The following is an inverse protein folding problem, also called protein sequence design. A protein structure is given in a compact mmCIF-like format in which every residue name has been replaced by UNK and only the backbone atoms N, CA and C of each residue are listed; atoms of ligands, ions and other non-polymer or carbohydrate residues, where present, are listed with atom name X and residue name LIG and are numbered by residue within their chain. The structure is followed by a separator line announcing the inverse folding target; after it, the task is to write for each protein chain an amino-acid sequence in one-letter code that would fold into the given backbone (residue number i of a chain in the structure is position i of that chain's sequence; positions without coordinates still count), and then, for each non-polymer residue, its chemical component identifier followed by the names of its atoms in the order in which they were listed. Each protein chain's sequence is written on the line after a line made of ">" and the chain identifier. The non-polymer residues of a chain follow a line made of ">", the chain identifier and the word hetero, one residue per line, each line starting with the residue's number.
data_IF_038795036858
#
_entry.id   IF_038795036858
#
_cell.length_a   1.000
_cell.length_b   1.000
_cell.length_c   1.000
_cell.angle_alpha   90.00
_cell.angle_beta   90.00
_cell.angle_gamma   90.00
#
_symmetry.space_group_name_H-M   'P 1'
#
loop_
_entity.id
_entity.type
_entity.pdbx_description
1 polymer ?
#
# COMPACT_ATOMS: atom_id res chain seq x y z
N UNK A 1 -9.24 -5.38 -13.83
CA UNK A 1 -9.27 -6.75 -12.77
C UNK A 1 -10.39 -6.87 -12.22
N UNK A 2 -10.97 -8.05 -12.13
CA UNK A 2 -12.29 -8.69 -11.02
C UNK A 2 -12.23 -8.24 -9.90
N UNK A 3 -12.80 -8.73 -9.04
CA UNK A 3 -13.34 -8.28 -7.58
C UNK A 3 -12.37 -9.67 -6.81
N UNK A 4 -12.38 -11.13 -7.39
CA UNK A 4 -11.20 -12.25 -7.68
C UNK A 4 -9.84 -12.03 -7.96
N UNK A 5 -9.65 -11.76 -8.60
CA UNK A 5 -8.19 -11.05 -9.30
C UNK A 5 -7.23 -10.43 -8.53
N UNK A 6 -8.20 -9.30 -7.85
CA UNK A 6 -7.79 -8.07 -6.98
C UNK A 6 -7.57 -8.88 -6.07
N UNK A 7 -8.81 -9.80 -5.05
CA UNK A 7 -8.58 -10.45 -3.48
C UNK A 7 -6.84 -11.25 -3.93
N UNK A 8 -7.25 -12.07 -4.82
CA UNK A 8 -5.77 -12.85 -5.34
C UNK A 8 -4.57 -11.65 -5.60
N UNK A 9 -4.18 -10.90 -6.22
CA UNK A 9 -3.10 -10.31 -6.40
C UNK A 9 -2.62 -9.38 -4.87
N UNK A 10 -3.60 -8.79 -4.60
CA UNK A 10 -3.41 -8.25 -2.54
C UNK A 10 -2.81 -9.22 -1.90
N UNK A 11 -3.74 -10.83 -1.98
CA UNK A 11 -3.03 -11.86 -1.29
C UNK A 11 -1.81 -11.82 -1.07
N UNK A 12 -0.93 -12.24 -2.56
CA UNK A 12 -0.02 -12.30 -3.18
C UNK A 12 1.62 -11.36 -3.04
N UNK A 13 0.81 -10.11 -3.21
CA UNK A 13 1.90 -9.00 -2.92
C UNK A 13 2.28 -8.68 -1.56
N UNK A 14 1.07 -9.17 -0.64
CA UNK A 14 1.48 -9.35 0.57
C UNK A 14 2.23 -10.04 1.06
N UNK A 15 1.63 -11.35 1.05
CA UNK A 15 2.72 -12.48 1.16
C UNK A 15 4.02 -12.39 1.20
N UNK A 16 4.58 -11.84 0.03
CA UNK A 16 5.47 -11.70 -0.69
C UNK A 16 6.44 -10.45 0.04
N UNK A 17 5.74 -9.79 0.76
CA UNK A 17 6.67 -8.78 1.74
C UNK A 17 6.77 -9.17 3.21
N UNK A 18 5.62 -10.32 3.88
CA UNK A 18 5.59 -11.14 4.89
C UNK A 18 6.84 -12.21 4.89
N UNK A 19 7.06 -12.84 3.59
CA UNK A 19 8.04 -14.31 2.86
C UNK A 19 9.13 -13.19 3.20
N UNK A 20 9.41 -12.17 2.67
CA UNK A 20 10.90 -11.49 2.33
C UNK A 20 11.46 -10.86 3.75
N UNK A 21 10.83 -10.87 4.58
CA UNK A 21 11.27 -10.08 6.14
C UNK A 21 11.96 -11.75 6.53
N UNK A 22 11.56 -13.03 6.58
CA UNK A 22 12.38 -13.83 7.08
C UNK A 22 13.63 -13.86 6.22
N UNK A 23 14.06 -13.51 5.02
CA UNK A 23 15.31 -13.66 4.44
C UNK A 23 16.08 -12.12 5.38
N UNK A 24 15.79 -11.42 5.83
CA UNK A 24 16.76 -10.36 6.01
C UNK A 24 17.16 -10.10 7.21
N UNK A 25 18.57 -10.19 7.97
CA UNK A 25 19.10 -9.74 9.57
C UNK A 25 18.53 -8.40 9.51
N UNK A 26 18.41 -8.51 11.06
CA UNK A 26 18.10 -7.18 12.00
C UNK A 26 18.98 -5.86 10.99
N UNK A 27 20.50 -5.70 10.65
CA UNK A 27 21.43 -5.15 10.76
C UNK A 27 21.11 -5.02 8.94
N UNK A 28 20.71 -5.69 8.58
CA UNK A 28 20.26 -5.43 7.12
C UNK A 28 19.37 -4.47 6.76
N UNK A 29 18.11 -5.06 7.92
CA UNK A 29 16.49 -4.36 7.67
C UNK A 29 17.01 -2.97 7.91
N UNK A 30 17.88 -2.74 9.10
CA UNK A 30 18.07 -1.21 9.41
C UNK A 30 18.97 -0.84 8.93
N UNK A 31 19.73 -0.76 7.66
CA UNK A 31 20.90 -0.32 7.13
C UNK A 31 20.34 0.62 5.43
N UNK A 32 21.53 1.65 5.90
CA UNK A 32 21.21 2.86 5.01
C UNK A 32 22.64 2.73 3.95
N UNK A 33 22.20 2.76 2.70
CA UNK A 33 23.45 3.49 1.71
C UNK A 33 23.98 5.53 2.72
N UNK A 34 23.05 6.22 2.29
CA UNK A 34 23.19 7.18 3.10
C UNK A 34 22.06 7.68 3.69
N UNK A 35 22.14 8.98 4.17
CA UNK A 35 21.07 9.46 4.91
C UNK A 35 19.95 9.50 4.65
N UNK A 36 20.10 9.72 2.76
CA UNK A 36 18.97 10.95 1.52
C UNK A 36 18.13 9.49 1.41
N UNK A 37 18.57 8.29 1.56
CA UNK A 37 17.58 6.96 0.95
C UNK A 37 17.24 6.24 2.07
N UNK A 38 16.15 5.34 2.12
CA UNK A 38 15.31 4.88 3.34
C UNK A 38 16.29 3.37 3.29
N UNK A 39 16.29 3.00 4.20
CA UNK A 39 16.50 1.20 4.59
C UNK A 39 15.12 0.39 4.35
N UNK A 40 14.89 -0.42 3.94
CA UNK A 40 14.19 -1.55 3.77
C UNK A 40 13.34 -1.25 5.40
N UNK A 41 13.77 -0.98 6.44
CA UNK A 41 12.58 -1.12 7.45
C UNK A 41 11.83 0.14 6.88
N UNK A 42 12.83 1.90 6.75
CA UNK A 42 11.76 2.83 6.81
C UNK A 42 10.81 2.39 5.45
N UNK A 43 10.93 1.79 4.37
CA UNK A 43 9.74 1.53 2.91
C UNK A 43 8.73 0.43 4.14
N UNK A 44 9.60 -0.46 4.65
CA UNK A 44 7.75 -1.39 5.46
C UNK A 44 7.29 -0.39 6.97
N UNK A 45 7.88 0.81 7.18
CA UNK A 45 6.71 1.64 7.93
C UNK A 45 6.29 2.44 6.87
N UNK A 46 6.82 2.81 5.87
CA UNK A 46 6.11 4.05 4.56
C UNK A 46 4.74 2.80 4.27
N UNK A 47 4.58 1.68 4.01
CA UNK A 47 4.03 0.98 3.43
C UNK A 47 2.96 0.41 4.30
N UNK A 48 3.29 0.04 5.68
CA UNK A 48 2.50 -0.16 6.40
C UNK A 48 1.38 0.78 6.81
N UNK A 49 2.21 2.12 7.04
CA UNK A 49 1.25 3.28 7.70
C UNK A 49 0.39 3.59 6.35
N UNK A 50 0.84 3.77 4.88
CA UNK A 50 -0.04 3.83 3.71
C UNK A 50 -1.16 2.66 3.75
N UNK A 51 -0.84 1.51 3.84
CA UNK A 51 -1.72 0.25 3.46
C UNK A 51 -2.65 0.73 5.15
N UNK A 52 -2.72 0.49 6.29
CA UNK A 52 -3.26 0.45 7.46
C UNK A 52 -4.92 1.92 7.43
N UNK A 53 -3.33 2.83 7.65
CA UNK A 53 -3.98 4.19 8.33
C UNK A 53 -4.68 5.01 7.03
N UNK A 54 -4.32 4.54 6.04
CA UNK A 54 -4.83 5.47 4.61
C UNK A 54 -5.42 4.52 3.53
N UNK A 55 -5.09 3.48 2.91
CA UNK A 55 -5.83 2.64 1.98
C UNK A 55 -7.35 1.88 2.41
N UNK A 56 -6.42 0.96 3.53
CA UNK A 56 -7.41 0.24 4.27
C UNK A 56 -8.35 0.66 5.26
N UNK A 57 -8.29 1.88 6.01
CA UNK A 57 -9.29 2.35 6.74
C UNK A 57 -9.82 3.23 5.34
N UNK A 58 -9.77 3.92 4.86
CA UNK A 58 -11.00 4.06 3.53
C UNK A 58 -12.02 3.43 2.65
N UNK A 59 -11.31 1.74 2.96
CA UNK A 59 -12.05 0.15 2.26
C UNK A 59 -13.07 0.13 3.48
N UNK A 60 -12.72 0.49 5.07
CA UNK A 60 -13.60 0.49 5.91
C UNK A 60 -14.63 1.47 5.81
N UNK A 61 -14.09 2.53 5.58
CA UNK A 61 -15.18 4.07 5.63
C UNK A 61 -16.40 3.76 4.37
N UNK A 62 -16.14 2.89 3.28
CA UNK A 62 -17.11 2.88 2.17
C UNK A 62 -17.80 1.80 3.00
N UNK A 63 -17.22 0.46 3.03
CA UNK A 63 -18.36 -0.39 3.84
C UNK A 63 -19.01 0.25 5.39
N UNK A 64 -18.84 1.04 6.41
CA UNK A 64 -19.09 1.48 6.90
C UNK A 64 -20.14 2.73 6.58
N UNK A 65 -20.06 3.39 5.70
CA UNK A 65 -21.08 4.22 4.67
C UNK A 65 -20.72 5.85 5.79
N UNK A 66 -19.20 5.82 5.93
CA UNK A 66 -18.81 6.79 6.58
C UNK A 66 -18.22 7.77 6.01
N UNK A 67 -17.72 8.98 6.33
CA UNK A 67 -17.10 10.12 5.75
C UNK A 67 -16.57 10.03 3.99
N UNK A 68 -17.79 9.72 3.41
CA UNK A 68 -18.34 10.15 2.40
C UNK A 68 -19.35 10.34 1.82
N UNK A 69 -19.37 10.05 0.44
CA UNK A 69 -20.83 10.40 -0.30
C UNK A 69 -20.97 9.07 -0.87
N UNK A 70 -22.39 9.22 -1.68
CA UNK A 70 -22.66 8.35 -2.71
C UNK A 70 -22.83 8.93 -4.09
N UNK A 71 -21.83 8.30 -5.06
CA UNK A 71 -21.27 8.63 -6.44
C UNK A 71 -20.04 9.55 -6.15
N UNK A 72 -20.44 10.30 -7.42
CA UNK A 72 -18.72 10.91 -7.46
C UNK A 72 -17.39 9.99 -8.63
N UNK A 73 -17.05 11.18 -8.76
CA UNK A 73 -16.07 11.16 -9.95
C UNK A 73 -14.71 10.73 -9.99
N UNK A 74 -13.79 10.04 -9.68
CA UNK A 74 -12.26 10.11 -10.18
C UNK A 74 -12.14 11.45 -11.25
N UNK A 75 -10.93 11.52 -10.68
CA UNK A 75 -10.03 12.52 -11.22
C UNK A 75 -9.04 11.80 -12.36
N UNK A 76 -9.25 12.32 -13.78
CA UNK A 76 -8.44 11.86 -14.71
C UNK A 76 -7.23 11.38 -14.37
N UNK A 77 -6.38 11.66 -13.14
CA UNK A 77 -5.44 10.99 -12.98
C UNK A 77 -5.74 9.78 -11.83
N UNK A 78 -6.87 9.78 -11.60
CA UNK A 78 -7.16 8.62 -10.75
C UNK A 78 -7.53 7.65 -12.08
N UNK A 79 -8.82 8.19 -12.92
CA UNK A 79 -9.35 7.50 -13.94
C UNK A 79 -7.96 6.41 -14.67
N UNK A 80 -7.11 7.26 -14.67
CA UNK A 80 -5.42 6.77 -15.51
C UNK A 80 -5.02 5.96 -14.88
N UNK A 81 -4.89 5.42 -13.77
CA UNK A 81 -4.20 5.08 -12.66
C UNK A 81 -4.73 3.66 -12.18
N UNK A 82 -6.88 3.93 -12.42
CA UNK A 82 -6.55 2.37 -12.72
C UNK A 82 -7.58 1.74 -13.94
N UNK A 83 -7.27 2.75 -14.56
CA UNK A 83 -7.42 2.23 -15.96
C UNK A 83 -5.93 1.29 -16.67
N UNK A 84 -4.85 1.95 -16.12
CA UNK A 84 -3.93 1.04 -16.09
C UNK A 84 -3.66 0.02 -15.13
N UNK A 85 -3.80 0.06 -14.13
CA UNK A 85 -3.89 -0.84 -13.28
C UNK A 85 -2.22 -0.68 -11.94
N UNK A 86 -1.85 1.04 -12.06
CA UNK A 86 -0.65 1.12 -12.27
C UNK A 86 -0.26 2.49 -11.20
N UNK A 87 0.45 2.85 -11.21
CA UNK A 87 1.21 3.97 -11.17
C UNK A 87 1.99 4.90 -12.62
N UNK A 88 1.78 5.60 -12.70
CA UNK A 88 2.79 6.29 -13.69
C UNK A 88 4.29 5.75 -13.41
N UNK A 89 5.41 5.93 -14.54
CA UNK A 89 6.79 5.29 -14.09
C UNK A 89 6.99 6.84 -13.82
N UNK A 90 6.80 7.53 -13.01
CA UNK A 90 7.59 8.59 -12.81
C UNK A 90 8.48 8.63 -11.84
N UNK A 91 9.74 9.01 -11.17
CA UNK A 91 9.85 8.86 -10.26
C UNK A 91 9.09 10.58 -9.34
N UNK A 92 8.36 10.29 -8.76
CA UNK A 92 7.80 11.40 -7.77
C UNK A 92 8.61 11.47 -6.77
N UNK A 93 9.77 12.21 -6.58
CA UNK A 93 10.57 12.68 -5.57
C UNK A 93 9.12 13.13 -4.68
N UNK A 94 8.62 12.72 -3.79
CA UNK A 94 7.51 13.80 -2.77
C UNK A 94 7.89 14.57 -2.81
N UNK A 95 7.59 15.87 -3.08
CA UNK A 95 7.55 17.38 -2.46
C UNK A 95 8.35 16.80 -0.79
N UNK A 96 9.46 16.85 -0.99
CA UNK A 96 9.70 16.79 1.22
C UNK A 96 8.79 18.16 1.58
N UNK A 97 8.00 17.87 1.84
CA UNK A 97 7.35 18.83 2.99
C UNK A 97 8.53 19.85 3.59
N UNK A 98 8.70 20.56 3.45
CA UNK A 98 10.03 20.88 4.43
C UNK A 98 9.54 20.40 5.97
N UNK A 99 10.18 19.76 6.31
CA UNK A 99 10.11 19.04 7.84
C UNK A 99 9.18 17.46 8.29
N UNK A 100 8.41 17.16 6.81
CA UNK A 100 8.15 15.80 6.92
C UNK A 100 9.03 14.77 7.88
N UNK A 101 8.86 14.49 8.81
CA UNK A 101 9.67 13.36 9.85
C UNK A 101 10.02 11.96 8.76
N UNK A 102 10.97 11.71 8.38
CA UNK A 102 11.23 10.37 8.11
C UNK A 102 10.42 9.61 8.39
N UNK A 103 10.33 8.12 7.74
CA UNK A 103 9.50 6.85 8.35
C UNK A 103 10.84 6.27 9.67
N UNK A 104 10.48 5.85 10.92
CA UNK A 104 11.11 5.52 11.99
C UNK A 104 10.60 3.85 11.72
N UNK A 105 11.75 3.32 11.26
CA UNK A 105 11.95 1.98 11.49
C UNK A 105 12.17 0.88 12.56
N UNK A 106 10.57 -0.14 13.15
CA UNK A 106 10.58 -0.73 13.88
C UNK A 106 11.47 -2.38 13.98
N UNK A 107 11.31 -3.11 14.97
CA UNK A 107 11.53 -4.27 14.94
C UNK A 107 10.97 -4.78 13.42
N UNK A 108 12.30 -5.68 13.06
CA UNK A 108 11.73 -6.23 11.31
C UNK A 108 10.28 -7.71 12.35
N UNK A 109 10.51 -8.12 13.29
CA UNK A 109 9.86 -9.00 13.76
C UNK A 109 8.27 -8.50 14.27
N UNK A 110 8.27 -7.18 14.28
CA UNK A 110 7.00 -6.51 14.34
C UNK A 110 6.16 -5.78 13.23
N UNK A 111 6.73 -6.03 12.42
CA UNK A 111 6.56 -6.02 11.14
C UNK A 111 5.71 -7.23 10.07
N UNK A 112 6.52 -8.73 10.71
CA UNK A 112 6.05 -10.12 10.03
C UNK A 112 4.14 -9.72 10.92
N UNK A 113 3.77 -9.54 12.22
CA UNK A 113 2.80 -9.45 13.07
C UNK A 113 1.85 -8.60 11.97
N UNK A 114 2.59 -7.10 12.15
CA UNK A 114 2.14 -6.02 11.53
C UNK A 114 1.25 -6.22 9.77
N UNK A 115 2.00 -6.59 9.29
CA UNK A 115 1.35 -7.19 7.80
C UNK A 115 0.74 -8.25 7.86
N UNK A 116 0.87 -9.44 8.42
CA UNK A 116 -0.10 -10.59 8.82
C UNK A 116 -1.45 -10.22 9.01
N UNK A 117 -1.54 -9.03 9.65
CA UNK A 117 -2.66 -8.11 10.30
C UNK A 117 -3.24 -7.72 9.02
N UNK A 118 -2.21 -6.48 8.59
CA UNK A 118 -2.82 -6.21 7.55
C UNK A 118 -3.57 -6.99 5.99
N UNK A 119 -2.73 -7.86 6.38
CA UNK A 119 -3.37 -8.90 5.10
C UNK A 119 -4.78 -9.66 5.41
N UNK A 120 -4.60 -10.22 6.92
CA UNK A 120 -6.12 -10.58 7.42
C UNK A 120 -6.96 -9.75 7.18
N UNK A 121 -7.09 -8.51 7.13
CA UNK A 121 -8.14 -7.50 7.61
C UNK A 121 -8.62 -7.15 5.84
N UNK A 122 -7.57 -6.60 4.72
CA UNK A 122 -7.56 -6.74 3.65
C UNK A 122 -8.57 -7.94 2.78
N UNK A 123 -8.16 -9.20 2.89
CA UNK A 123 -8.52 -10.12 2.73
C UNK A 123 -10.41 -10.33 3.37
N UNK A 124 -10.62 -10.15 4.95
CA UNK A 124 -11.77 -10.18 4.95
C UNK A 124 -12.42 -8.70 4.55
N UNK A 125 -12.19 -7.42 4.34
CA UNK A 125 -12.78 -6.69 3.63
C UNK A 125 -12.72 -6.99 2.11
N UNK A 126 -12.03 -7.51 1.24
CA UNK A 126 -12.23 -8.30 -0.20
C UNK A 126 -13.54 -9.19 0.23
N UNK A 127 -13.61 -9.52 0.83
CA UNK A 127 -14.77 -10.67 0.78
C UNK A 127 -16.78 -9.82 1.07
N UNK A 128 -16.05 -8.99 2.23
CA UNK A 128 -17.19 -7.56 1.94
C UNK A 128 -17.69 -6.81 0.83
N UNK A 129 -16.86 -6.83 0.36
CA UNK A 129 -16.42 -5.82 -0.96
C UNK A 129 -17.16 -6.55 -2.46
N UNK A 130 -17.37 -7.87 -2.34
CA UNK A 130 -18.33 -8.63 -3.02
C UNK A 130 -19.34 -8.56 -2.94
N UNK A 131 -20.17 -8.18 -1.65
CA UNK A 131 -21.86 -8.21 -1.39
C UNK A 131 -21.73 -6.71 -1.31
N UNK A 132 -20.80 -5.70 -1.96
CA UNK A 132 -21.05 -4.18 -1.88
C UNK A 132 -21.45 -3.65 -3.22
N UNK A 133 -22.40 -2.42 -3.02
CA UNK A 133 -22.82 -2.16 -4.03
C UNK A 133 -22.27 -1.36 -4.93
N UNK A 134 -21.11 -1.08 -4.27
CA UNK A 134 -19.69 0.20 -5.00
C UNK A 134 -20.66 1.78 -5.16
N UNK A 135 -21.74 2.11 -4.59
CA UNK A 135 -22.08 3.25 -4.42
C UNK A 135 -21.47 4.43 -3.63
N UNK A 136 -21.11 4.18 -2.31
CA UNK A 136 -20.84 4.91 -1.64
C UNK A 136 -18.90 4.67 -1.81
N UNK A 137 -18.76 6.01 -1.71
CA UNK A 137 -17.21 6.57 -1.91
C UNK A 137 -16.78 7.26 -0.86
N UNK A 138 -15.10 7.70 -1.28
CA UNK A 138 -14.77 8.37 -0.17
C UNK A 138 -13.56 8.99 -1.05
N UNK A 139 -13.21 10.50 -0.96
CA UNK A 139 -12.17 11.07 -1.63
C UNK A 139 -11.13 11.36 -1.00
N UNK A 140 -10.07 10.65 -2.14
CA UNK A 140 -8.63 10.57 -2.21
C UNK A 140 -8.37 12.03 -3.08
N UNK A 141 -7.46 12.94 -2.23
CA UNK A 141 -7.01 13.94 -2.54
C UNK A 141 -6.38 14.14 -3.90
N UNK A 142 -5.72 13.61 -4.36
CA UNK A 142 -5.48 13.09 -5.95
C UNK A 142 -6.33 12.56 -6.79
N UNK A 143 -6.73 11.41 -6.58
CA UNK A 143 -7.56 10.83 -7.62
C UNK A 143 -8.96 10.71 -7.58
N UNK A 144 -9.61 11.77 -6.76
CA UNK A 144 -11.34 11.99 -6.74
C UNK A 144 -11.68 10.92 -5.69
N UNK A 145 -13.22 10.65 -6.13
CA UNK A 145 -14.10 9.44 -5.45
C UNK A 145 -13.77 8.09 -5.96
N UNK A 146 -13.04 7.37 -4.77
CA UNK A 146 -13.21 6.24 -5.04
C UNK A 146 -14.09 4.88 -3.73
N UNK A 147 -14.61 4.69 -4.26
CA UNK A 147 -15.28 3.25 -4.01
C UNK A 147 -14.43 2.44 -2.80
N UNK A 148 -15.19 1.00 -2.58
CA UNK A 148 -13.95 -0.07 -1.38
C UNK A 148 -13.38 -0.67 -2.14
N UNK A 149 -13.56 -1.16 -3.32
CA UNK A 149 -13.04 -2.02 -4.43
C UNK A 149 -11.87 -0.96 -5.31
N UNK A 150 -11.93 0.19 -5.83
CA UNK A 150 -10.78 0.88 -5.81
C UNK A 150 -9.57 1.48 -4.81
N UNK A 151 -10.22 1.49 -3.12
CA UNK A 151 -9.60 2.04 -2.46
C UNK A 151 -8.36 0.16 -2.01
N UNK A 152 -9.11 -0.71 -2.18
CA UNK A 152 -8.33 -2.25 -2.01
C UNK A 152 -7.27 -2.15 -3.15
N UNK A 153 -7.62 -1.84 -4.63
CA UNK A 153 -6.85 -1.74 -5.78
C UNK A 153 -5.87 -0.99 -6.05
N UNK A 154 -5.94 0.54 -5.04
CA UNK A 154 -4.89 1.39 -5.19
C UNK A 154 -4.22 0.78 -4.05
N UNK A 155 -4.13 0.19 -2.69
CA UNK A 155 -3.10 -0.48 -1.75
C UNK A 155 -2.44 -1.38 -2.73
N UNK A 156 -3.48 -2.65 -3.71
CA UNK A 156 -2.33 -3.30 -4.19
C UNK A 156 -1.51 -3.12 -5.30
N UNK A 157 -1.64 -1.88 -6.16
CA UNK A 157 -0.75 -0.83 -6.86
C UNK A 157 0.29 -0.12 -6.04
N UNK A 158 -0.31 0.19 -5.14
CA UNK A 158 0.55 1.15 -4.28
C UNK A 158 1.54 -0.44 -3.70
N UNK A 159 1.63 -1.38 -3.01
CA UNK A 159 2.22 -2.27 -2.43
C UNK A 159 3.62 -2.85 -3.66
N UNK A 160 2.82 -3.38 -4.90
CA UNK A 160 3.56 -3.61 -5.96
C UNK A 160 4.50 -2.46 -6.57
N UNK A 161 4.18 -1.18 -6.51
CA UNK A 161 5.17 -0.44 -7.05
C UNK A 161 6.59 -0.32 -6.59
N UNK A 162 6.34 -0.30 -5.01
CA UNK A 162 7.32 -0.47 -4.47
C UNK A 162 8.07 -1.56 -4.06
N UNK A 163 7.91 -2.83 -5.23
CA UNK A 163 8.48 -3.49 -5.16
C UNK A 163 9.88 -3.82 -5.77
N UNK A 164 9.71 -2.10 -7.03
CA UNK A 164 11.28 -2.04 -7.77
C UNK A 164 12.03 -1.25 -6.33
N UNK A 165 11.54 -0.59 -5.08
CA UNK A 165 12.51 0.19 -4.33
C UNK A 165 13.03 -1.16 -3.37
N UNK A 166 12.13 -2.45 -3.11
CA UNK A 166 12.67 -3.49 -2.33
C UNK A 166 14.15 -3.90 -3.35
N UNK A 167 13.41 -4.53 -4.35
CA UNK A 167 14.87 -4.73 -4.92
C UNK A 167 16.23 -4.19 -5.44
N UNK A 168 15.89 -2.63 -5.14
CA UNK A 168 16.90 -2.00 -5.11
C UNK A 168 17.46 -1.75 -3.75
N UNK A 169 17.26 -2.02 -2.99
CA UNK A 169 17.79 -1.67 -1.60
C UNK A 169 18.23 -3.52 -1.53
N UNK A 170 17.81 -4.44 -1.70
CA UNK A 170 18.33 -6.04 -1.61
C UNK A 170 19.40 -6.04 -2.40
N UNK A 171 19.39 -6.08 -3.37
CA UNK A 171 20.39 -5.77 -4.41
C UNK A 171 21.90 -5.53 -3.97
N UNK A 172 21.86 -3.45 -3.04
CA UNK A 172 22.68 -2.76 -2.30
C UNK A 172 23.04 -3.82 -0.76
N UNK A 173 22.55 -4.79 -0.51
CA UNK A 173 22.24 -5.65 0.85
C UNK A 173 22.65 -6.67 0.27
N UNK A 174 23.30 -6.94 -0.42
CA UNK A 174 23.44 -8.38 -1.28
C UNK A 174 22.72 -9.34 -0.47
N UNK A 175 21.33 -9.30 -1.09
CA UNK A 175 20.15 -10.51 -0.76
C UNK A 175 19.78 -10.70 -2.06
N UNK A 176 19.69 -12.55 -1.52
CA UNK A 176 19.26 -13.16 -3.11
C UNK A 176 18.04 -14.05 -2.87
#
# INVERSE_FOLDING_TARGET
>A
MTQTELKTSFAEIMQSYIDALDRYSDEQFMAKPDEAEWSLGQMYQHLYEANTYFFLANVKRCLEKRKGQRGGEMTAAGANVYEHNSFPPIKIKRPAAPNAPEPIAQDRQIYKALYAQTLSDGLAWAEALAQDDGNYKTEHFRFGWLNGAEWLQGLEIHARHHLRQRQERETWLGIG
#
